data_IF_438471660829
#
_entry.id   IF_438471660829
#
_cell.length_a   1.000
_cell.length_b   1.000
_cell.length_c   1.000
_cell.angle_alpha   90.00
_cell.angle_beta   90.00
_cell.angle_gamma   90.00
#
_symmetry.space_group_name_H-M   'P 1'
#
loop_
_entity.id
_entity.type
_entity.pdbx_description
1 polymer ?
#
# COMPACT_ATOMS: atom_id res chain seq x y z
N UNK A 1 -9.97 28.87 36.66
CA UNK A 1 -9.66 27.25 35.78
C UNK A 1 -10.63 27.55 34.69
N UNK A 2 -10.13 28.37 33.58
CA UNK A 2 -10.45 28.42 32.42
C UNK A 2 -9.66 27.69 31.06
N UNK A 3 -8.70 28.51 31.18
CA UNK A 3 -7.49 28.53 30.32
C UNK A 3 -6.49 27.21 30.37
N UNK A 4 -6.94 26.44 31.08
CA UNK A 4 -6.30 24.94 31.03
C UNK A 4 -7.17 23.86 30.53
N UNK A 5 -8.71 24.16 30.35
CA UNK A 5 -9.43 23.16 29.75
C UNK A 5 -9.29 23.45 28.31
N UNK A 6 -9.15 25.18 27.37
CA UNK A 6 -8.79 25.41 26.48
C UNK A 6 -7.61 24.74 25.46
N UNK A 7 -6.35 24.69 26.20
CA UNK A 7 -5.21 24.36 26.02
C UNK A 7 -5.30 22.77 25.51
N UNK A 8 -5.90 21.58 26.56
CA UNK A 8 -5.93 20.42 26.78
C UNK A 8 -7.20 20.29 25.10
N UNK A 9 -8.29 20.57 25.41
CA UNK A 9 -9.08 20.45 24.31
C UNK A 9 -8.80 20.77 22.80
N UNK A 10 -8.05 21.64 22.52
CA UNK A 10 -7.35 22.34 21.11
C UNK A 10 -5.93 20.90 21.27
N UNK A 11 -4.96 21.11 21.89
CA UNK A 11 -4.50 19.87 21.85
C UNK A 11 -4.99 18.21 21.17
N UNK A 12 -6.56 17.70 21.72
CA UNK A 12 -7.16 17.11 21.25
C UNK A 12 -7.50 17.21 20.19
N UNK A 13 -8.35 17.91 19.72
CA UNK A 13 -8.99 18.66 18.54
C UNK A 13 -7.94 18.31 17.65
N UNK A 14 -6.88 18.81 17.16
CA UNK A 14 -5.77 18.93 16.64
C UNK A 14 -5.14 17.53 16.56
N UNK A 15 -5.17 16.84 17.50
CA UNK A 15 -4.36 15.17 17.52
C UNK A 15 -5.61 14.84 16.34
N UNK A 16 -6.89 14.52 16.48
CA UNK A 16 -7.81 13.78 15.64
C UNK A 16 -8.15 14.35 14.41
N UNK A 17 -8.20 16.17 14.26
CA UNK A 17 -7.87 15.96 12.99
C UNK A 17 -6.19 16.00 12.32
N UNK A 18 -5.22 15.56 12.76
CA UNK A 18 -4.21 15.34 12.05
C UNK A 18 -4.54 13.66 11.85
N UNK A 19 -4.76 13.32 13.14
CA UNK A 19 -5.20 11.59 12.51
C UNK A 19 -6.14 11.28 11.39
N UNK A 20 -6.97 12.69 11.41
CA UNK A 20 -8.21 12.28 10.40
C UNK A 20 -7.49 12.44 8.70
N UNK A 21 -6.67 13.54 9.13
CA UNK A 21 -5.87 13.74 7.59
C UNK A 21 -4.71 13.26 7.46
N UNK A 22 -4.26 12.41 8.57
CA UNK A 22 -3.03 11.10 7.94
C UNK A 22 -3.50 10.27 6.66
N UNK A 23 -3.25 10.25 5.85
CA UNK A 23 -3.63 8.90 4.81
C UNK A 23 -3.37 7.71 5.12
N UNK A 24 -4.52 7.01 5.37
CA UNK A 24 -5.19 5.62 5.94
C UNK A 24 -4.64 4.93 4.84
N UNK A 25 -3.43 4.28 5.01
CA UNK A 25 -3.58 2.53 4.03
C UNK A 25 -4.33 1.62 4.84
N UNK A 26 -4.75 0.81 4.20
CA UNK A 26 -5.70 -0.39 4.41
C UNK A 26 -4.95 -1.60 3.55
N UNK A 27 -4.45 -2.54 4.10
CA UNK A 27 -4.37 -3.76 2.71
C UNK A 27 -5.61 -4.23 2.57
N UNK A 28 -5.80 -4.09 1.36
CA UNK A 28 -7.17 -5.34 0.83
C UNK A 28 -6.87 -6.89 0.74
N UNK A 29 -4.99 -7.06 -0.05
CA UNK A 29 -5.07 -8.10 -0.30
C UNK A 29 -4.06 -8.47 -0.50
N UNK A 30 -2.88 -9.52 -0.09
CA UNK A 30 -1.56 -10.05 -0.38
C UNK A 30 -1.31 -11.07 -0.96
N UNK A 31 -0.77 -11.07 -1.97
CA UNK A 31 -0.15 -12.02 -2.64
C UNK A 31 1.53 -12.69 -2.78
N UNK A 32 1.60 -13.43 -1.52
CA UNK A 32 2.55 -14.44 -1.43
C UNK A 32 3.42 -15.11 -2.65
N UNK A 33 4.52 -14.53 -2.62
CA UNK A 33 5.47 -15.17 -3.56
C UNK A 33 5.61 -16.77 -3.02
N UNK A 34 5.28 -17.83 -4.19
CA UNK A 34 5.63 -18.85 -3.65
C UNK A 34 6.80 -19.08 -3.09
N UNK A 35 7.04 -20.16 -2.12
CA UNK A 35 7.86 -20.35 -1.32
C UNK A 35 9.09 -21.28 -1.34
N UNK A 36 9.64 -20.80 -2.73
CA UNK A 36 10.68 -20.48 -3.91
C UNK A 36 11.02 -19.50 -3.80
N UNK A 37 10.33 -18.44 -3.65
CA UNK A 37 10.86 -16.76 -3.93
C UNK A 37 10.66 -16.06 -2.73
N UNK A 38 11.78 -16.51 -1.16
CA UNK A 38 12.56 -15.93 -0.75
C UNK A 38 11.34 -15.27 0.11
N UNK A 39 10.11 -15.58 0.42
CA UNK A 39 9.71 -14.73 1.60
C UNK A 39 9.20 -13.29 1.00
N UNK A 40 9.28 -13.05 -0.19
CA UNK A 40 8.60 -11.66 -0.63
C UNK A 40 7.12 -11.78 -0.89
N UNK A 41 6.33 -10.63 -0.89
CA UNK A 41 5.17 -10.53 -1.52
C UNK A 41 4.27 -9.35 -2.01
N UNK A 42 3.25 -9.34 -2.68
CA UNK A 42 2.76 -7.95 -3.57
C UNK A 42 1.59 -7.62 -2.13
N UNK A 43 1.57 -6.65 -1.59
CA UNK A 43 0.24 -5.85 -1.02
C UNK A 43 -0.79 -5.06 -1.89
N UNK A 44 -1.54 -5.41 -1.80
CA UNK A 44 -2.71 -4.08 -2.60
C UNK A 44 -2.96 -3.40 -1.52
N UNK A 45 -2.92 -2.17 -1.39
CA UNK A 45 -2.97 -0.98 -0.39
C UNK A 45 -4.04 -0.09 -1.08
N UNK A 46 -5.37 -0.19 -0.62
CA UNK A 46 -6.32 1.38 -0.72
C UNK A 46 -5.59 2.72 0.38
N UNK A 47 -5.20 3.50 -0.02
CA UNK A 47 -4.83 5.14 -0.05
C UNK A 47 -5.87 5.71 0.17
N UNK A 48 -6.78 5.81 1.31
CA UNK A 48 -7.40 7.00 1.77
C UNK A 48 -7.09 8.46 1.62
N UNK A 49 -7.76 9.05 0.50
CA UNK A 49 -7.46 10.18 0.24
C UNK A 49 -8.52 11.64 1.14
N UNK A 50 -8.51 12.62 1.83
CA UNK A 50 -8.97 13.45 2.07
C UNK A 50 -10.34 13.73 0.86
N UNK A 51 -9.41 14.16 -0.12
CA UNK A 51 -10.35 14.77 -1.60
C UNK A 51 -10.95 13.48 -2.34
N UNK A 52 -11.66 12.50 -1.67
CA UNK A 52 -12.66 11.70 -2.31
C UNK A 52 -12.51 10.89 -3.00
N UNK A 53 -11.45 10.78 -3.88
CA UNK A 53 -10.95 9.40 -4.67
C UNK A 53 -10.11 8.39 -3.87
N UNK A 54 -10.41 7.45 -3.15
CA UNK A 54 -9.33 6.36 -3.17
C UNK A 54 -8.23 6.14 -4.08
N UNK A 55 -7.15 5.72 -3.82
CA UNK A 55 -6.02 5.63 -4.84
C UNK A 55 -5.81 3.93 -4.34
N UNK A 56 -5.35 3.08 -4.85
CA UNK A 56 -4.78 1.63 -4.51
C UNK A 56 -3.31 2.05 -5.12
N UNK A 57 -2.54 1.33 -4.56
CA UNK A 57 -1.28 0.75 -4.67
C UNK A 57 -0.85 -0.54 -4.31
N UNK A 58 0.17 -1.44 -4.94
CA UNK A 58 0.71 -2.23 -4.85
C UNK A 58 1.98 -2.19 -4.44
N UNK A 59 2.44 -2.55 -3.25
CA UNK A 59 3.50 -2.46 -1.99
C UNK A 59 4.06 -3.98 -2.28
N UNK A 60 5.10 -4.15 -2.57
CA UNK A 60 5.88 -4.86 -3.40
C UNK A 60 7.39 -4.97 -2.77
N UNK A 61 7.26 -6.16 -1.65
CA UNK A 61 8.78 -5.99 -0.91
C UNK A 61 9.03 -7.39 0.42
N UNK A 62 9.51 -7.67 0.79
CA UNK A 62 9.75 -8.85 2.10
C UNK A 62 8.41 -8.88 2.75
N UNK A 63 8.01 -9.60 3.05
CA UNK A 63 6.50 -10.41 3.65
C UNK A 63 6.74 -10.48 5.13
N UNK A 64 6.12 -9.88 6.23
CA UNK A 64 7.07 -9.27 7.89
C UNK A 64 5.67 -9.24 8.08
N UNK A 65 5.77 -10.09 9.49
CA UNK A 65 4.31 -9.89 10.26
C UNK A 65 3.00 -9.42 9.36
N UNK A 66 2.75 -10.71 8.80
CA UNK A 66 1.35 -10.79 7.86
C UNK A 66 1.26 -9.46 6.74
N UNK A 67 2.20 -8.18 6.39
CA UNK A 67 2.26 -8.11 5.73
C UNK A 67 3.35 -7.21 4.90
N UNK A 68 2.81 -6.32 4.15
CA UNK A 68 4.47 -6.28 3.00
C UNK A 68 4.80 -4.47 3.62
N UNK A 69 5.70 -4.14 4.12
CA UNK A 69 5.90 -3.05 4.29
C UNK A 69 6.25 -1.63 3.01
N UNK A 70 6.27 -0.49 2.81
CA UNK A 70 6.36 0.05 1.95
C UNK A 70 7.56 0.16 1.49
N UNK A 71 7.76 -0.60 0.17
CA UNK A 71 9.10 -0.33 -0.19
C UNK A 71 9.15 -0.51 -1.58
N UNK A 72 9.04 -0.60 -3.10
CA UNK A 72 8.74 -0.83 -4.33
C UNK A 72 6.63 -0.38 -4.96
N UNK A 73 6.59 0.64 -5.05
CA UNK A 73 5.09 0.76 -4.94
C UNK A 73 4.67 0.96 -6.79
N UNK A 74 3.47 0.69 -6.87
CA UNK A 74 2.94 0.22 -8.12
C UNK A 74 1.80 1.06 -8.23
N UNK A 75 1.36 2.19 -8.57
CA UNK A 75 0.05 2.61 -8.84
C UNK A 75 -1.35 2.38 -9.42
N UNK A 76 -1.97 1.57 -9.29
CA UNK A 76 -3.03 0.82 -9.77
C UNK A 76 -4.02 2.35 -10.91
N UNK A 77 -3.75 2.09 -12.10
CA UNK A 77 -4.31 3.55 -12.54
C UNK A 77 -5.75 3.28 -12.56
N UNK A 78 -6.38 4.17 -12.77
CA UNK A 78 -8.02 4.33 -12.56
C UNK A 78 -8.62 3.96 -13.16
N UNK A 79 -9.77 2.94 -13.21
CA UNK A 79 -10.74 2.21 -13.94
C UNK A 79 -9.90 0.44 -14.19
N UNK A 80 -8.87 0.39 -13.50
CA UNK A 80 -8.45 -1.14 -13.44
C UNK A 80 -8.30 -1.73 -12.47
N UNK A 81 -9.09 -3.20 -12.42
CA UNK A 81 -9.24 -3.83 -11.03
C UNK A 81 -7.74 -3.81 -10.20
N UNK A 82 -8.81 -3.75 -9.22
CA UNK A 82 -7.62 -4.19 -7.81
C UNK A 82 -7.05 -5.37 -7.22
N UNK A 83 -7.77 -6.40 -8.16
CA UNK A 83 -7.48 -7.76 -8.17
C UNK A 83 -6.44 -8.12 -9.17
N UNK A 84 -5.31 -7.69 -8.99
CA UNK A 84 -4.25 -8.50 -10.35
C UNK A 84 -4.35 -9.92 -10.21
N UNK A 85 -3.86 -10.53 -11.43
CA UNK A 85 -3.11 -12.23 -11.27
C UNK A 85 -1.64 -11.34 -11.53
N UNK A 86 -1.00 -11.93 -10.48
CA UNK A 86 0.46 -11.78 -9.90
C UNK A 86 1.42 -13.47 -10.46
N UNK A 87 2.48 -12.96 -11.10
CA UNK A 87 3.31 -14.07 -11.62
C UNK A 87 4.44 -13.85 -10.93
N UNK A 88 5.00 -14.68 -10.24
CA UNK A 88 6.38 -14.28 -9.97
C UNK A 88 7.42 -14.92 -10.63
N UNK A 89 8.07 -14.73 -11.12
CA UNK A 89 9.71 -15.11 -11.95
C UNK A 89 10.66 -14.35 -11.50
N UNK A 90 11.67 -15.45 -11.61
CA UNK A 90 13.29 -14.98 -10.85
C UNK A 90 13.18 -13.86 -11.25
N UNK A 91 13.34 -13.03 -12.34
CA UNK A 91 14.09 -11.62 -13.13
C UNK A 91 12.88 -10.95 -12.67
N UNK A 92 11.51 -10.99 -12.72
CA UNK A 92 10.32 -10.09 -12.55
C UNK A 92 9.04 -10.74 -11.84
N UNK A 93 8.54 -9.51 -11.11
CA UNK A 93 7.06 -10.00 -11.03
C UNK A 93 5.96 -9.12 -12.31
N UNK A 94 5.12 -10.17 -12.91
CA UNK A 94 4.24 -9.55 -13.47
C UNK A 94 2.73 -9.50 -13.22
N UNK A 95 2.18 -8.27 -13.33
CA UNK A 95 0.90 -7.70 -12.65
C UNK A 95 0.02 -7.65 -13.68
N UNK A 96 -1.13 -8.74 -14.12
CA UNK A 96 -2.00 -8.53 -15.12
C UNK A 96 -3.72 -7.97 -14.55
N UNK A 97 -4.22 -7.20 -14.84
CA UNK A 97 -5.15 -6.50 -14.45
C UNK A 97 -6.64 -6.60 -15.37
N UNK A 98 -8.00 -6.95 -15.06
CA UNK A 98 -8.63 -7.14 -16.03
C UNK A 98 -9.91 -6.32 -15.27
N UNK A 99 -10.92 -4.93 -16.34
CA UNK A 99 -10.06 -4.68 -17.38
C UNK A 99 -8.81 -3.79 -16.82
N UNK A 100 -7.75 -3.94 -17.90
CA UNK A 100 -6.39 -2.99 -17.73
C UNK A 100 -5.57 -3.70 -18.80
N UNK A 101 -4.54 -3.68 -18.16
CA UNK A 101 -2.84 -4.40 -18.94
C UNK A 101 -1.93 -4.70 -18.11
N UNK A 102 -0.84 -5.18 -18.27
CA UNK A 102 -0.06 -5.78 -17.54
C UNK A 102 1.33 -4.76 -17.31
N UNK A 103 1.65 -4.80 -15.67
CA UNK A 103 2.83 -4.34 -15.52
C UNK A 103 3.69 -5.13 -14.47
N UNK A 104 5.00 -4.59 -15.21
CA UNK A 104 6.38 -5.68 -15.16
C UNK A 104 7.11 -5.03 -14.21
N UNK A 105 7.76 -5.50 -13.08
CA UNK A 105 9.00 -4.91 -12.47
C UNK A 105 9.70 -6.06 -12.06
N UNK A 106 10.73 -5.61 -12.40
CA UNK A 106 12.21 -6.22 -11.82
C UNK A 106 12.52 -6.32 -10.67
N UNK A 107 12.70 -7.87 -10.51
CA UNK A 107 13.00 -8.14 -9.35
C UNK A 107 13.88 -7.45 -8.79
N UNK A 108 14.92 -6.86 -8.91
CA UNK A 108 15.97 -5.82 -8.21
C UNK A 108 15.34 -4.64 -8.11
N UNK A 109 13.96 -4.47 -8.58
CA UNK A 109 13.26 -3.27 -7.59
C UNK A 109 12.54 -3.63 -6.54
N UNK A 110 12.07 -5.16 -6.10
CA UNK A 110 11.23 -5.63 -5.13
C UNK A 110 12.43 -5.74 -4.43
N UNK A 111 13.65 -6.38 -4.27
CA UNK A 111 14.93 -6.30 -3.77
C UNK A 111 15.73 -5.16 -2.81
N UNK A 112 14.77 -3.75 -3.15
CA UNK A 112 15.67 -3.12 -3.36
C UNK A 112 14.88 -2.38 -1.63
N UNK A 113 15.65 -2.11 -0.82
CA UNK A 113 15.23 -2.06 0.23
C UNK A 113 15.51 -0.26 0.79
N UNK A 114 15.66 0.29 0.01
CA UNK A 114 16.46 1.62 -0.17
C UNK A 114 15.36 3.18 0.33
#
# INVERSE_FOLDING_TARGET
MLIAGVFVGAVVTTVIAIALFMHRTETVHTYPASPRGGGYAAAVKRVHSPMDLDSYEIWLGPYLDDDVPRGHVVAIPLAWSTEPHIEWTPDTVVMRFEPGGEIRVPMTMVLDNR
#
